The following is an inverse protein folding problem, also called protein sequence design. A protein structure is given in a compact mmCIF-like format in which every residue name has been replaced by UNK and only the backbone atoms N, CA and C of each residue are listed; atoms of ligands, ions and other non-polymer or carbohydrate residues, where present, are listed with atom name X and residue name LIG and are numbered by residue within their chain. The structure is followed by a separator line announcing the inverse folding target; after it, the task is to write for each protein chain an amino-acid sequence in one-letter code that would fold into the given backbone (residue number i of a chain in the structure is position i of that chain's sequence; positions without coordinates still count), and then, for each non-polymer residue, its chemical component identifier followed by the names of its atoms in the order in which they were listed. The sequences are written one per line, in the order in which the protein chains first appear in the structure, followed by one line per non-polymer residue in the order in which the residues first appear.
data_IF_530210787453
#
_entry.id   IF_530210787453
#
_cell.length_a   1.000
_cell.length_b   1.000
_cell.length_c   1.000
_cell.angle_alpha   90.00
_cell.angle_beta   90.00
_cell.angle_gamma   90.00
#
_symmetry.space_group_name_H-M   'P 1'
#
loop_
_entity.id
_entity.type
_entity.pdbx_description
1 polymer ?
#
# COMPACT_ATOMS: atom_id res chain seq x y z
N UNK A 1 -10.14 -9.10 -9.76
CA UNK A 1 -9.08 -8.28 -8.73
C UNK A 1 -7.55 -8.05 -8.99
N UNK A 2 -7.31 -6.56 -9.35
CA UNK A 2 -6.04 -6.76 -10.02
C UNK A 2 -4.82 -5.98 -8.85
N UNK A 3 -4.00 -6.23 -9.56
CA UNK A 3 -3.16 -6.43 -8.42
C UNK A 3 -2.15 -4.78 -8.28
N UNK A 4 -1.93 -4.08 -7.12
CA UNK A 4 -1.32 -2.83 -6.52
C UNK A 4 -0.55 -3.10 -5.77
N UNK A 5 0.56 -2.17 -6.06
CA UNK A 5 1.45 -1.90 -4.95
C UNK A 5 1.37 -0.67 -4.30
N UNK A 6 1.47 -1.05 -2.72
CA UNK A 6 1.34 0.25 -1.92
C UNK A 6 2.64 1.06 -1.30
N UNK A 7 2.89 2.05 -1.12
CA UNK A 7 3.85 2.14 -0.76
C UNK A 7 3.74 3.47 0.62
N UNK A 8 4.63 2.76 1.92
CA UNK A 8 3.96 3.26 3.18
C UNK A 8 5.39 3.63 3.66
N UNK A 9 4.88 4.09 5.15
CA UNK A 9 6.17 4.36 5.72
C UNK A 9 5.84 4.16 7.20
N UNK A 10 6.71 3.94 8.21
CA UNK A 10 6.23 3.29 9.58
C UNK A 10 7.55 4.76 10.68
N UNK A 11 6.98 5.78 10.82
CA UNK A 11 7.86 6.63 11.56
C UNK A 11 8.25 6.06 13.16
N UNK A 12 8.89 6.29 13.45
CA UNK A 12 10.58 7.22 12.88
C UNK A 12 11.35 6.07 12.17
N UNK A 13 11.28 5.13 11.52
CA UNK A 13 11.98 4.44 10.33
C UNK A 13 12.13 4.82 9.23
N UNK A 14 13.50 5.42 8.57
CA UNK A 14 13.64 5.83 7.95
C UNK A 14 13.74 5.16 6.36
N UNK A 15 12.90 5.15 5.31
CA UNK A 15 12.62 4.66 4.27
C UNK A 15 11.42 3.81 4.04
N UNK A 16 11.24 3.82 2.82
CA UNK A 16 9.69 3.78 1.99
C UNK A 16 9.60 2.10 1.73
N UNK A 17 8.72 1.53 2.63
CA UNK A 17 8.30 0.16 2.82
C UNK A 17 7.11 -0.22 1.17
N UNK A 18 7.28 -1.32 0.47
CA UNK A 18 6.10 -1.49 -0.74
C UNK A 18 5.23 -2.77 -0.28
N UNK A 19 4.63 -2.77 -0.31
CA UNK A 19 3.47 -3.87 -0.20
C UNK A 19 2.50 -4.32 -2.03
N UNK A 20 2.53 -5.72 -2.36
CA UNK A 20 1.91 -5.79 -3.09
C UNK A 20 0.19 -6.76 -2.59
N UNK A 21 -0.34 -6.04 -3.40
CA UNK A 21 -2.01 -6.30 -2.62
C UNK A 21 -3.19 -6.74 -3.88
N UNK A 22 -3.59 -7.28 -3.95
CA UNK A 22 -5.20 -7.56 -4.96
C UNK A 22 -5.84 -6.68 -4.65
N UNK A 23 -6.79 -6.14 -5.49
CA UNK A 23 -7.60 -5.63 -4.88
C UNK A 23 -8.68 -5.17 -6.31
N UNK A 24 -9.63 -4.71 -6.06
CA UNK A 24 -10.83 -4.18 -7.18
C UNK A 24 -10.61 -2.56 -7.41
N UNK A 25 -9.99 -1.93 -6.96
CA UNK A 25 -9.63 -0.78 -7.30
C UNK A 25 -8.63 0.18 -6.35
N UNK A 26 -7.81 1.10 -5.76
CA UNK A 26 -6.83 1.75 -5.26
C UNK A 26 -7.13 2.08 -4.31
N UNK A 27 -8.40 2.66 -4.21
CA UNK A 27 -9.40 2.77 -2.82
C UNK A 27 -9.45 1.29 -1.69
N UNK A 28 -9.47 0.10 -2.41
CA UNK A 28 -9.33 -0.90 -1.84
C UNK A 28 -8.61 -1.55 -1.31
N UNK A 29 -7.55 -1.44 -2.34
CA UNK A 29 -6.34 -1.08 -2.21
C UNK A 29 -5.43 -0.53 -0.79
N UNK A 30 -5.77 0.74 -0.61
CA UNK A 30 -5.28 1.56 0.12
C UNK A 30 -6.32 0.97 1.90
N UNK A 31 -7.35 0.72 1.68
CA UNK A 31 -8.37 0.18 2.46
C UNK A 31 -7.26 -1.24 3.74
N UNK A 32 -7.56 -1.90 2.21
CA UNK A 32 -7.01 -3.68 3.01
C UNK A 32 -5.88 -2.89 3.57
N UNK A 33 -4.68 -2.47 3.09
CA UNK A 33 -3.26 -2.07 3.55
C UNK A 33 -3.42 -1.37 4.85
N UNK A 34 -4.24 -0.31 4.91
CA UNK A 34 -4.48 0.63 6.51
C UNK A 34 -4.96 -0.42 7.52
N UNK A 35 -5.35 -1.29 7.06
CA UNK A 35 -6.21 -2.73 8.04
C UNK A 35 -5.01 -3.28 8.80
N UNK A 36 -4.02 -3.43 8.05
CA UNK A 36 -3.02 -4.32 8.50
C UNK A 36 -1.92 -3.69 8.80
N UNK A 37 -1.68 -2.06 9.09
CA UNK A 37 -0.59 -1.38 9.39
C UNK A 37 -0.39 -0.95 10.80
N UNK A 38 0.56 -0.29 11.24
CA UNK A 38 0.64 -0.19 12.55
C UNK A 38 0.17 1.21 12.88
N UNK A 39 -0.78 1.66 13.73
CA UNK A 39 -0.84 2.77 14.32
C UNK A 39 -0.06 3.96 14.30
N UNK A 40 -0.36 5.10 13.02
CA UNK A 40 0.76 5.64 13.01
C UNK A 40 1.82 5.79 11.22
N UNK A 41 1.76 4.61 10.93
CA UNK A 41 2.18 4.33 9.87
C UNK A 41 1.45 4.97 8.72
N UNK A 42 2.50 5.32 7.50
CA UNK A 42 1.71 6.50 6.71
C UNK A 42 1.64 5.88 5.45
N UNK A 43 0.69 5.57 4.32
CA UNK A 43 0.17 5.22 3.18
C UNK A 43 0.67 6.49 2.40
N UNK A 44 1.85 6.41 1.49
CA UNK A 44 2.50 7.61 0.78
C UNK A 44 2.09 7.31 -0.63
N UNK A 45 1.65 6.44 -1.53
CA UNK A 45 1.57 5.39 -2.94
C UNK A 45 0.83 4.45 -3.11
N UNK A 46 -0.18 4.75 -4.18
CA UNK A 46 -0.84 3.43 -4.33
C UNK A 46 -0.56 3.38 -5.75
N UNK A 47 -0.51 2.28 -6.63
CA UNK A 47 -0.01 2.33 -7.77
C UNK A 47 -0.49 0.99 -8.68
N UNK A 48 -1.19 0.89 -9.25
CA UNK A 48 -1.46 -0.48 -10.44
C UNK A 48 -0.36 -1.20 -10.70
N UNK A 49 0.26 -2.11 -10.80
CA UNK A 49 0.65 -2.98 -11.10
C UNK A 49 0.58 -3.27 -12.40
N UNK A 50 1.26 -2.99 -13.43
CA UNK A 50 1.00 -3.34 -14.86
C UNK A 50 2.33 -4.01 -15.26
N UNK A 51 1.27 -5.54 -15.46
CA UNK A 51 2.42 -6.37 -15.98
C UNK A 51 2.20 -6.49 -17.24
N UNK A 52 4.00 -6.38 -17.72
CA UNK A 52 4.18 -5.96 -18.96
C UNK A 52 5.00 -7.01 -19.17
#
# INVERSE_FOLDING_TARGET
MYPFVVDYEIPPMQGVLSVDVNAKDEYEARYIVSSFLTPGAKIRKVRGRILI
#
